data_IF_257309993706
#
_entry.id   IF_257309993706
#
_cell.length_a   1.000
_cell.length_b   1.000
_cell.length_c   1.000
_cell.angle_alpha   90.00
_cell.angle_beta   90.00
_cell.angle_gamma   90.00
#
_symmetry.space_group_name_H-M   'P 1'
#
loop_
_entity.id
_entity.type
_entity.pdbx_description
1 polymer ?
#
# COMPACT_ATOMS: atom_id res chain seq x y z
N UNK A 1 -14.39 -4.61 -13.02
CA UNK A 1 -13.24 -5.38 -11.62
C UNK A 1 -13.71 -5.14 -10.58
N UNK A 2 -14.25 -6.08 -9.97
CA UNK A 2 -15.34 -6.09 -8.62
C UNK A 2 -14.23 -4.89 -7.74
N UNK A 3 -14.87 -4.93 -6.41
CA UNK A 3 -14.21 -4.46 -5.39
C UNK A 3 -13.14 -5.20 -4.95
N UNK A 4 -11.98 -4.45 -3.93
CA UNK A 4 -10.59 -5.33 -3.64
C UNK A 4 -11.15 -6.63 -2.75
N UNK A 5 -12.15 -6.35 -2.08
CA UNK A 5 -12.59 -7.12 -0.84
C UNK A 5 -13.51 -8.46 -1.60
N UNK A 6 -14.18 -8.19 -2.68
CA UNK A 6 -14.29 -9.89 -3.11
C UNK A 6 -13.55 -10.21 -4.16
N UNK A 7 -12.59 -9.78 -4.72
CA UNK A 7 -11.43 -9.95 -5.03
C UNK A 7 -10.35 -11.45 -4.53
N UNK A 8 -10.36 -10.40 -3.29
CA UNK A 8 -9.58 -11.36 -2.45
C UNK A 8 -9.98 -12.27 -1.80
N UNK A 9 -11.54 -12.47 -1.41
CA UNK A 9 -12.33 -13.70 -0.85
C UNK A 9 -12.42 -15.05 -2.21
N UNK A 10 -12.43 -14.12 -3.32
CA UNK A 10 -12.84 -14.83 -4.82
C UNK A 10 -11.44 -16.05 -4.69
N UNK A 11 -10.18 -15.20 -4.76
CA UNK A 11 -8.91 -16.06 -4.78
C UNK A 11 -8.76 -17.06 -3.89
N UNK A 12 -9.04 -16.72 -2.80
CA UNK A 12 -8.80 -17.30 -1.27
C UNK A 12 -9.95 -18.36 -0.97
N UNK A 13 -10.76 -18.69 -1.95
CA UNK A 13 -12.06 -19.11 -1.84
C UNK A 13 -11.67 -20.87 -3.28
N UNK A 14 -10.11 -19.94 -3.58
CA UNK A 14 -10.12 -21.17 -4.83
C UNK A 14 -10.41 -20.10 -6.52
N UNK A 15 -11.24 -19.32 -6.31
CA UNK A 15 -12.16 -19.00 -7.85
C UNK A 15 -10.39 -18.32 -8.34
N UNK A 16 -10.88 -18.46 -9.47
CA UNK A 16 -9.44 -17.45 -10.68
C UNK A 16 -10.06 -16.29 -11.24
N UNK A 17 -10.10 -15.55 -10.64
CA UNK A 17 -10.36 -13.72 -10.75
C UNK A 17 -9.27 -13.30 -11.92
N UNK A 18 -10.08 -12.62 -12.92
CA UNK A 18 -9.18 -12.47 -13.96
C UNK A 18 -7.72 -11.82 -13.56
N UNK A 19 -6.95 -12.17 -14.41
CA UNK A 19 -5.48 -11.07 -14.35
C UNK A 19 -5.13 -9.87 -13.71
N UNK A 20 -5.87 -9.26 -14.52
CA UNK A 20 -6.04 -7.55 -14.16
C UNK A 20 -6.87 -7.16 -12.76
N UNK A 21 -7.77 -8.02 -12.62
CA UNK A 21 -8.38 -7.74 -11.13
C UNK A 21 -6.92 -7.95 -10.06
N UNK A 22 -6.46 -9.73 -10.45
CA UNK A 22 -5.22 -9.98 -9.61
C UNK A 22 -4.48 -8.87 -9.82
N UNK A 23 -3.65 -8.42 -10.64
CA UNK A 23 -2.74 -7.76 -11.11
C UNK A 23 -2.80 -6.45 -10.14
N UNK A 24 -4.02 -5.54 -10.65
CA UNK A 24 -4.03 -4.32 -9.21
C UNK A 24 -4.71 -4.53 -8.42
N UNK A 25 -5.26 -5.57 -7.73
CA UNK A 25 -5.27 -6.20 -6.17
C UNK A 25 -4.22 -6.46 -5.61
N UNK A 26 -2.72 -6.57 -6.37
CA UNK A 26 -1.57 -7.09 -5.65
C UNK A 26 -0.85 -5.27 -5.71
N UNK A 27 -1.48 -4.57 -6.47
CA UNK A 27 -0.29 -3.26 -6.51
C UNK A 27 -1.87 -2.31 -5.40
N UNK A 28 -2.79 -2.90 -5.12
CA UNK A 28 -3.46 -2.14 -3.97
C UNK A 28 -3.25 -2.38 -2.53
N UNK A 29 -3.00 -3.61 -2.38
CA UNK A 29 -2.46 -4.79 -1.44
C UNK A 29 -0.72 -3.84 -1.11
N UNK A 30 -0.11 -3.95 -1.80
CA UNK A 30 1.43 -3.08 -1.49
C UNK A 30 1.45 -2.05 -1.50
N UNK A 31 0.42 -0.81 -1.82
CA UNK A 31 0.19 0.22 -1.21
C UNK A 31 -0.41 0.24 -0.10
N UNK A 32 -1.18 -0.39 0.76
CA UNK A 32 -2.08 -1.08 2.22
C UNK A 32 -0.76 -1.30 2.94
N UNK A 33 0.35 -1.95 2.39
CA UNK A 33 1.18 -2.96 3.76
C UNK A 33 2.20 -1.09 3.39
N UNK A 34 2.59 -0.69 2.52
CA UNK A 34 3.48 0.74 2.81
C UNK A 34 3.12 1.77 3.75
N UNK A 35 1.62 1.53 3.86
CA UNK A 35 1.39 2.79 4.47
C UNK A 35 1.19 2.40 6.20
N UNK A 36 1.04 1.23 6.33
CA UNK A 36 1.38 0.41 7.48
C UNK A 36 2.63 0.57 7.95
N UNK A 37 3.56 0.19 7.20
CA UNK A 37 5.44 0.14 7.56
C UNK A 37 5.47 1.71 7.53
N UNK A 38 4.58 2.77 7.09
CA UNK A 38 5.31 4.02 7.39
C UNK A 38 4.57 5.10 8.59
N UNK A 39 3.48 4.17 8.89
CA UNK A 39 2.51 4.10 10.45
C UNK A 39 3.61 3.78 11.48
N UNK A 40 4.16 2.95 11.53
CA UNK A 40 4.96 2.09 12.11
C UNK A 40 6.36 3.13 12.47
N UNK A 41 7.07 3.13 11.78
CA UNK A 41 8.19 3.64 11.19
C UNK A 41 8.61 4.95 12.05
N UNK A 42 7.25 5.40 12.00
CA UNK A 42 6.92 7.03 12.29
C UNK A 42 6.24 6.64 14.03
N UNK A 43 5.70 5.49 14.40
CA UNK A 43 5.66 5.99 15.90
C UNK A 43 6.88 5.20 16.47
N UNK A 44 7.35 4.66 16.27
CA UNK A 44 8.85 4.60 16.54
C UNK A 44 9.78 5.68 16.66
N UNK A 45 10.12 6.61 15.54
CA UNK A 45 10.43 7.44 15.44
C UNK A 45 10.20 8.61 16.26
N UNK A 46 8.63 8.65 16.81
CA UNK A 46 8.09 9.22 17.94
C UNK A 46 8.39 8.97 19.22
N UNK A 47 8.58 8.01 19.43
CA UNK A 47 9.12 7.20 20.61
C UNK A 47 10.24 7.32 21.00
N UNK A 48 11.33 7.43 19.99
CA UNK A 48 12.77 7.31 20.78
C UNK A 48 12.91 8.67 20.21
N UNK A 49 12.58 9.31 19.47
CA UNK A 49 12.53 11.46 20.32
C UNK A 49 11.77 11.34 21.38
N UNK A 50 10.78 10.87 22.08
CA UNK A 50 10.08 11.13 23.05
C UNK A 50 9.28 12.67 22.83
N UNK A 51 8.90 12.13 21.45
CA UNK A 51 7.63 13.14 21.01
C UNK A 51 6.29 13.03 21.71
N UNK A 52 5.39 13.72 21.71
CA UNK A 52 3.83 13.54 22.31
C UNK A 52 3.31 12.94 20.96
N UNK A 53 2.28 11.92 21.65
CA UNK A 53 1.14 11.46 21.11
C UNK A 53 0.13 12.21 20.65
N UNK A 54 0.39 12.71 19.68
CA UNK A 54 -0.77 13.25 18.86
C UNK A 54 -1.01 13.16 17.12
N UNK A 55 -1.98 12.88 16.70
CA UNK A 55 -2.15 12.93 15.19
C UNK A 55 -1.10 11.11 14.70
N UNK A 56 -0.13 11.73 13.80
CA UNK A 56 0.80 10.64 13.54
C UNK A 56 1.32 9.84 14.51
N UNK A 57 1.70 10.79 15.51
CA UNK A 57 2.77 10.48 16.26
C UNK A 57 1.70 9.38 17.11
N UNK A 58 0.32 9.48 17.61
CA UNK A 58 -0.51 8.40 18.59
C UNK A 58 -0.71 7.06 17.68
N UNK A 59 -0.31 6.09 18.16
CA UNK A 59 -1.18 4.84 18.05
C UNK A 59 -2.90 4.68 17.91
N UNK A 60 -3.12 5.14 19.05
CA UNK A 60 -4.88 5.40 18.33
C UNK A 60 -5.02 6.01 17.52
N UNK A 61 -4.89 7.08 16.68
CA UNK A 61 -4.82 7.88 15.50
C UNK A 61 -4.46 6.92 13.90
N UNK A 62 -3.12 6.42 13.98
CA UNK A 62 -2.92 5.53 13.58
C UNK A 62 -3.74 4.20 13.40
N UNK A 63 -4.53 3.75 14.18
CA UNK A 63 -5.10 2.71 14.36
C UNK A 63 -6.54 2.38 13.44
N UNK A 64 -7.18 4.01 13.65
CA UNK A 64 -8.70 4.68 13.05
C UNK A 64 -8.19 5.01 11.59
N UNK A 65 -6.83 5.26 11.62
CA UNK A 65 -6.75 5.62 10.13
C UNK A 65 -6.08 4.03 9.71
N UNK A 66 -5.68 3.50 9.74
CA UNK A 66 -5.32 2.56 8.99
C UNK A 66 -6.58 1.40 9.07
N UNK A 67 -7.76 1.45 10.05
CA UNK A 67 -9.42 0.90 9.58
C UNK A 67 -9.81 1.34 8.69
N UNK A 68 -9.74 2.61 8.78
CA UNK A 68 -10.72 3.80 7.55
C UNK A 68 -9.99 3.35 6.19
N UNK A 69 -8.52 3.24 5.97
CA UNK A 69 -7.83 2.83 5.52
C UNK A 69 -8.37 1.79 4.39
N UNK A 70 -8.15 0.75 5.16
CA UNK A 70 -8.63 -0.69 4.74
C UNK A 70 -9.76 -0.66 4.29
N UNK A 71 -10.88 -0.45 5.26
CA UNK A 71 -12.25 -0.15 4.70
C UNK A 71 -12.84 0.14 3.18
N UNK A 72 -11.81 1.77 3.03
CA UNK A 72 -12.02 2.06 1.79
C UNK A 72 -11.70 1.31 0.98
N UNK A 73 -10.69 0.79 0.92
CA UNK A 73 -9.85 -0.15 -0.50
C UNK A 73 -10.75 -1.17 -0.60
N UNK A 74 -11.20 -2.19 0.38
CA UNK A 74 -12.14 -3.35 0.22
C UNK A 74 -13.68 -2.84 -0.59
N UNK A 75 -13.76 -1.96 -0.32
CA UNK A 75 -15.52 -1.39 -0.58
C UNK A 75 -15.23 -0.45 -1.97
N UNK A 76 -14.12 -0.62 -2.92
CA UNK A 76 -14.10 -0.07 -4.23
C UNK A 76 -13.38 -1.37 -5.11
N UNK A 77 -13.03 -0.83 -5.94
CA UNK A 77 -12.23 -1.74 -7.39
C UNK A 77 -10.86 -1.39 -7.07
N UNK A 78 -9.78 -1.98 -7.13
CA UNK A 78 -8.45 -1.74 -6.66
C UNK A 78 -7.94 -0.50 -7.47
N UNK A 79 -7.82 -0.52 -8.91
CA UNK A 79 -7.96 0.42 -9.99
C UNK A 79 -8.05 1.95 -9.40
N UNK A 80 -9.46 1.94 -9.11
CA UNK A 80 -9.92 3.54 -8.48
C UNK A 80 -9.69 3.92 -7.08
N UNK A 81 -9.29 2.86 -6.55
CA UNK A 81 -8.60 2.69 -5.34
C UNK A 81 -7.51 3.27 -5.35
N UNK A 82 -5.97 3.26 -6.20
CA UNK A 82 -4.56 3.16 -6.39
C UNK A 82 -4.98 4.79 -7.27
N UNK A 83 -5.79 5.34 -7.74
CA UNK A 83 -6.08 6.48 -8.57
C UNK A 83 -4.95 6.29 -9.99
N UNK A 84 -5.37 7.73 -10.52
CA UNK A 84 -3.70 7.47 -11.66
C UNK A 84 -2.61 7.65 -11.54
N UNK A 85 -2.46 8.10 -10.33
CA UNK A 85 -1.09 8.60 -9.78
C UNK A 85 -0.08 7.59 -9.71
N UNK A 86 -0.78 6.36 -9.06
CA UNK A 86 -0.24 4.67 -9.05
C UNK A 86 -0.91 3.93 -9.74
N UNK A 87 -1.54 4.27 -10.62
CA UNK A 87 -2.00 3.33 -11.53
C UNK A 87 -0.71 2.48 -12.85
N UNK A 88 -0.50 1.40 -12.27
CA UNK A 88 0.79 0.75 -13.25
C UNK A 88 0.30 0.69 -14.29
N UNK A 89 -0.43 1.09 -15.50
CA UNK A 89 -0.08 1.83 -16.45
C UNK A 89 -0.22 3.35 -17.00
N UNK A 90 -0.22 3.98 -15.89
CA UNK A 90 0.48 5.26 -16.11
C UNK A 90 1.58 5.77 -16.45
N UNK A 91 2.35 5.73 -17.80
CA UNK A 91 3.60 6.09 -17.85
C UNK A 91 4.30 7.17 -16.89
N UNK A 92 4.24 7.71 -16.29
CA UNK A 92 4.66 8.85 -15.03
C UNK A 92 4.77 8.33 -13.91
N UNK A 93 3.99 6.88 -13.60
CA UNK A 93 4.36 6.25 -12.15
C UNK A 93 5.46 5.46 -12.63
N UNK A 94 5.34 4.73 -14.08
CA UNK A 94 6.21 3.83 -14.41
C UNK A 94 7.69 4.62 -14.67
N UNK A 95 7.39 5.64 -14.64
CA UNK A 95 9.18 6.60 -15.00
C UNK A 95 9.52 6.89 -13.26
N UNK A 96 8.95 6.96 -12.33
CA UNK A 96 8.89 7.29 -11.01
C UNK A 96 9.62 5.83 -10.30
N UNK A 97 8.62 4.48 -10.80
CA UNK A 97 9.29 3.24 -10.33
C UNK A 97 10.52 2.91 -11.11
N UNK A 98 10.88 3.10 -12.40
CA UNK A 98 11.99 2.58 -12.52
C UNK A 98 13.14 3.44 -11.74
N UNK A 99 13.17 4.63 -11.62
CA UNK A 99 14.08 5.56 -10.76
C UNK A 99 14.45 4.93 -9.11
N UNK A 100 12.56 4.40 -8.79
CA UNK A 100 12.99 3.82 -7.48
C UNK A 100 13.56 2.51 -7.51
N UNK A 101 13.38 1.48 -8.32
CA UNK A 101 13.98 0.25 -8.68
C UNK A 101 15.81 0.22 -8.87
N UNK A 102 16.41 1.27 -9.65
CA UNK A 102 17.79 1.71 -9.60
C UNK A 102 18.15 2.43 -8.47
N UNK A 103 17.30 2.65 -7.46
CA UNK A 103 18.07 2.52 -6.16
C UNK A 103 18.38 1.91 -5.16
N UNK A 104 17.18 1.31 -4.99
CA UNK A 104 16.94 0.21 -4.44
C UNK A 104 17.77 -1.05 -4.86
N UNK A 105 18.28 -1.12 -6.33
CA UNK A 105 19.39 -2.23 -6.30
C UNK A 105 20.97 -1.94 -6.16
N UNK A 106 20.75 -0.53 -6.11
CA UNK A 106 22.30 0.00 -5.61
C UNK A 106 22.37 -0.03 -4.01
N UNK A 107 21.22 -0.14 -3.34
CA UNK A 107 21.55 -0.33 -1.86
C UNK A 107 21.61 -2.37 -2.22
N UNK A 108 20.81 -3.17 -2.16
CA UNK A 108 21.49 -4.64 -2.03
C UNK A 108 22.35 -4.54 -2.16
N UNK A 109 22.89 -4.21 -3.51
CA UNK A 109 24.54 -4.90 -4.38
C UNK A 109 25.66 -4.37 -3.48
N UNK A 110 24.82 -3.33 -2.15
CA UNK A 110 26.37 -3.28 -1.31
C UNK A 110 25.72 -3.80 -0.01
N UNK A 111 24.94 -4.54 0.07
CA UNK A 111 25.01 -5.07 1.06
C UNK A 111 24.84 -6.96 1.02
N UNK A 112 25.16 -7.23 -0.27
CA UNK A 112 25.57 -8.88 -1.03
C UNK A 112 27.04 -8.45 -1.14
#
# INVERSE_FOLDING_TARGET
>A
MRPLGEIIEAARSGERPDYDELRYAVCAMDTLMTFDQIAFSRLAEAEMAGKRAILSNSAKFQHEERFNRIKRALGVDPKSYLGESNDPDNPDYQERRKASQRFVGKILSRVS
#
